data_IF_061119367470
#
_entry.id   IF_061119367470
#
_cell.length_a   1.000
_cell.length_b   1.000
_cell.length_c   1.000
_cell.angle_alpha   90.00
_cell.angle_beta   90.00
_cell.angle_gamma   90.00
#
_symmetry.space_group_name_H-M   'P 1'
#
loop_
_entity.id
_entity.type
_entity.pdbx_description
1 polymer ?
#
# COMPACT_ATOMS: atom_id res chain seq x y z
N UNK A 1 40.25 -0.77 -16.65
CA UNK A 1 38.83 -1.44 -16.75
C UNK A 1 38.10 -0.96 -15.51
N UNK A 2 38.94 -1.83 -13.99
CA UNK A 2 38.74 -1.90 -12.87
C UNK A 2 38.41 -0.14 -12.48
N UNK A 3 39.29 1.28 -12.67
CA UNK A 3 39.01 2.38 -12.56
C UNK A 3 37.82 2.59 -13.00
N UNK A 4 37.74 2.79 -14.35
CA UNK A 4 36.52 3.35 -15.42
C UNK A 4 34.74 3.16 -14.62
N UNK A 5 34.90 1.70 -13.95
CA UNK A 5 33.54 1.01 -13.02
C UNK A 5 33.51 1.29 -11.85
N UNK A 6 34.45 1.89 -11.11
CA UNK A 6 34.34 2.67 -10.26
C UNK A 6 34.08 4.49 -10.08
N UNK A 7 34.31 4.94 -11.08
CA UNK A 7 33.67 6.49 -11.49
C UNK A 7 32.59 6.42 -11.76
N UNK A 8 32.63 5.03 -12.89
CA UNK A 8 30.80 5.56 -13.34
C UNK A 8 29.83 4.85 -12.18
N UNK A 9 30.13 4.13 -10.99
CA UNK A 9 29.22 4.12 -10.00
C UNK A 9 29.44 4.93 -9.08
N UNK A 10 30.57 5.91 -8.64
CA UNK A 10 30.25 7.53 -8.21
C UNK A 10 29.24 7.97 -8.77
N UNK A 11 29.63 8.34 -9.76
CA UNK A 11 28.96 9.22 -10.74
C UNK A 11 26.93 8.88 -10.46
N UNK A 12 26.95 7.84 -10.69
CA UNK A 12 25.43 6.93 -10.64
C UNK A 12 25.03 7.56 -9.45
N UNK A 13 25.66 7.32 -8.67
CA UNK A 13 25.32 7.35 -7.00
C UNK A 13 25.24 9.12 -6.36
N UNK A 14 25.96 9.83 -7.19
CA UNK A 14 25.87 11.03 -6.84
C UNK A 14 24.71 11.55 -7.65
N UNK A 15 24.63 11.21 -9.23
CA UNK A 15 23.35 11.43 -9.62
C UNK A 15 21.70 11.07 -8.93
N UNK A 16 21.65 9.87 -8.55
CA UNK A 16 20.86 9.79 -7.51
C UNK A 16 20.54 9.91 -6.57
N UNK A 17 21.82 10.79 -5.63
CA UNK A 17 21.44 11.80 -4.93
C UNK A 17 21.04 12.86 -4.87
N UNK A 18 22.00 13.77 -5.82
CA UNK A 18 21.37 15.20 -6.46
C UNK A 18 19.43 15.24 -6.30
N UNK A 19 19.44 14.14 -7.60
CA UNK A 19 17.89 13.83 -7.89
C UNK A 19 16.92 13.96 -6.46
N UNK A 20 17.41 13.24 -5.61
CA UNK A 20 16.54 13.09 -4.54
C UNK A 20 16.21 14.24 -3.67
N UNK A 21 17.70 14.91 -3.56
CA UNK A 21 17.70 16.27 -2.98
C UNK A 21 16.80 17.26 -3.69
N UNK A 22 16.99 17.20 -4.97
CA UNK A 22 16.18 18.25 -6.06
C UNK A 22 14.49 17.89 -5.82
N UNK A 23 14.44 16.49 -5.73
CA UNK A 23 12.77 16.46 -5.34
C UNK A 23 12.53 16.58 -4.09
N UNK A 24 12.91 16.72 -3.16
CA UNK A 24 13.01 17.09 -1.69
C UNK A 24 12.81 18.32 -1.92
N UNK A 25 13.32 19.21 -2.43
CA UNK A 25 12.86 20.86 -2.21
C UNK A 25 12.19 21.21 -3.12
N UNK A 26 12.02 20.63 -4.56
CA UNK A 26 11.19 20.91 -5.18
C UNK A 26 9.89 20.26 -5.20
N UNK A 27 9.70 19.33 -4.10
CA UNK A 27 8.05 18.52 -3.41
C UNK A 27 8.33 19.61 -2.63
N UNK A 28 8.90 20.44 -1.57
CA UNK A 28 8.30 20.88 -0.29
C UNK A 28 8.22 22.40 -0.70
N UNK A 29 8.81 23.25 -1.86
CA UNK A 29 8.55 24.33 -2.51
C UNK A 29 7.45 24.80 -2.89
N UNK A 30 6.48 23.25 -3.85
CA UNK A 30 5.87 23.71 -4.96
C UNK A 30 4.26 23.22 -4.24
N UNK A 31 4.13 23.87 -2.98
CA UNK A 31 2.60 23.50 -2.34
C UNK A 31 1.92 24.20 -2.87
N UNK A 32 1.92 25.21 -3.88
CA UNK A 32 0.98 26.57 -4.67
C UNK A 32 0.22 25.72 -5.66
N UNK A 33 1.57 25.19 -6.61
CA UNK A 33 1.04 24.50 -7.72
C UNK A 33 0.46 22.96 -7.44
N UNK A 34 0.61 22.24 -6.36
CA UNK A 34 -0.11 21.02 -5.96
C UNK A 34 -1.24 21.23 -5.12
N UNK A 35 -1.48 22.32 -3.93
CA UNK A 35 -2.50 22.81 -3.69
C UNK A 35 -3.75 23.20 -4.87
N UNK A 36 -2.73 23.88 -5.88
CA UNK A 36 -3.49 24.06 -7.68
C UNK A 36 -4.53 22.82 -8.03
N UNK A 37 -3.76 21.72 -7.94
CA UNK A 37 -3.87 20.39 -8.39
C UNK A 37 -5.03 19.71 -7.84
N UNK A 38 -4.93 20.05 -6.32
CA UNK A 38 -5.70 19.25 -5.15
C UNK A 38 -7.15 19.93 -5.34
N UNK A 39 -7.36 21.71 -5.75
CA UNK A 39 -8.42 22.18 -5.38
C UNK A 39 -8.98 21.94 -6.92
N UNK A 40 -8.06 22.21 -7.68
CA UNK A 40 -8.96 21.48 -9.18
C UNK A 40 -9.72 20.20 -9.15
N UNK A 41 -9.15 19.29 -8.47
CA UNK A 41 -9.27 17.98 -8.71
C UNK A 41 -10.63 17.95 -7.52
N UNK A 42 -10.57 18.69 -6.35
CA UNK A 42 -11.38 18.70 -5.16
C UNK A 42 -12.95 19.65 -6.09
N UNK A 43 -12.93 20.45 -6.79
CA UNK A 43 -13.82 21.21 -7.09
C UNK A 43 -14.31 19.95 -8.44
N UNK A 44 -13.32 19.41 -8.90
CA UNK A 44 -14.15 18.75 -10.31
C UNK A 44 -15.06 17.85 -9.71
N UNK A 45 -14.45 16.73 -8.61
CA UNK A 45 -14.97 15.85 -8.15
C UNK A 45 -15.88 16.15 -6.89
N UNK A 46 -16.38 17.37 -6.46
CA UNK A 46 -17.44 17.74 -5.49
C UNK A 46 -18.20 17.75 -6.22
N UNK A 47 -19.25 16.42 -5.31
CA UNK A 47 -20.82 16.22 -5.77
C UNK A 47 -21.51 17.77 -5.35
N UNK A 48 -21.85 18.66 -6.24
CA UNK A 48 -22.66 19.39 -6.08
C UNK A 48 -24.08 19.16 -5.63
N UNK A 49 -25.09 17.81 -6.15
CA UNK A 49 -26.00 17.78 -6.07
C UNK A 49 -26.20 16.52 -6.55
N UNK A 50 -27.97 15.54 -6.27
CA UNK A 50 -27.98 14.16 -6.65
C UNK A 50 -29.65 14.36 -7.31
N UNK A 51 -30.01 13.79 -8.62
CA UNK A 51 -31.32 13.73 -8.39
C UNK A 51 -32.02 12.54 -7.56
N UNK A 52 -32.58 12.53 -6.87
CA UNK A 52 -33.40 12.07 -6.12
C UNK A 52 -35.68 12.20 -6.24
N UNK A 53 -35.96 10.94 -6.86
CA UNK A 53 -37.30 11.15 -6.97
C UNK A 53 -37.58 12.35 -8.17
N UNK A 54 -36.84 12.65 -9.09
CA UNK A 54 -36.76 13.20 -10.11
C UNK A 54 -36.77 14.65 -10.04
N UNK A 55 -36.67 15.07 -8.80
CA UNK A 55 -35.85 16.80 -8.17
C UNK A 55 -34.27 16.74 -7.83
N UNK A 56 -34.08 18.01 -8.06
CA UNK A 56 -32.68 17.68 -7.83
C UNK A 56 -32.63 18.20 -6.53
N UNK A 57 -31.22 18.03 -5.57
CA UNK A 57 -31.79 17.68 -3.81
C UNK A 57 -29.98 18.16 -3.60
N UNK A 58 -29.79 19.54 -3.31
CA UNK A 58 -28.35 20.09 -2.86
C UNK A 58 -27.97 19.63 -1.59
N UNK A 59 -28.84 19.40 -0.82
CA UNK A 59 -28.71 19.11 0.62
C UNK A 59 -27.96 18.37 1.37
N UNK A 60 -26.90 17.89 1.72
CA UNK A 60 -25.84 17.54 2.42
C UNK A 60 -26.37 16.07 3.15
N UNK A 61 -27.41 16.26 3.99
CA UNK A 61 -27.64 15.29 4.68
C UNK A 61 -28.29 14.09 4.01
N UNK A 62 -29.32 14.81 3.43
CA UNK A 62 -30.23 13.96 1.97
C UNK A 62 -29.23 13.27 1.17
N UNK A 63 -28.42 13.81 0.44
CA UNK A 63 -26.95 13.08 -0.46
C UNK A 63 -26.54 12.02 0.09
N UNK A 64 -25.77 11.99 1.66
CA UNK A 64 -25.20 11.57 2.00
C UNK A 64 -26.37 9.85 2.21
N UNK A 65 -27.44 10.18 3.24
CA UNK A 65 -28.41 9.10 3.24
C UNK A 65 -28.38 8.52 1.90
N UNK A 66 -28.71 9.04 0.75
CA UNK A 66 -29.11 8.40 -0.59
C UNK A 66 -27.43 7.61 -1.54
N UNK A 67 -26.46 8.19 -0.66
CA UNK A 67 -25.54 7.20 -1.35
C UNK A 67 -25.45 6.25 -0.07
N UNK A 68 -25.55 6.34 1.02
CA UNK A 68 -25.77 4.86 1.76
C UNK A 68 -26.84 3.95 1.34
N UNK A 69 -28.09 4.73 1.61
CA UNK A 69 -28.88 3.40 1.37
C UNK A 69 -28.52 2.49 -0.34
N UNK A 70 -28.01 3.24 -1.36
CA UNK A 70 -28.02 3.21 -2.65
C UNK A 70 -26.85 1.90 -2.45
N UNK A 71 -25.83 1.88 -1.95
CA UNK A 71 -24.54 1.21 -1.80
C UNK A 71 -24.84 0.31 -0.95
N UNK A 72 -25.13 0.55 0.21
CA UNK A 72 -26.24 -0.50 1.17
C UNK A 72 -27.26 -1.88 0.40
N UNK A 73 -27.98 -1.58 -0.57
CA UNK A 73 -28.71 -1.98 -0.72
C UNK A 73 -28.34 -2.94 -2.47
N UNK A 74 -26.93 -2.52 -2.73
CA UNK A 74 -26.03 -2.84 -3.55
C UNK A 74 -24.74 -4.10 -2.86
N UNK A 75 -24.49 -3.77 -1.98
CA UNK A 75 -23.63 -4.34 -0.73
C UNK A 75 -23.91 -5.18 0.09
N UNK A 76 -25.28 -5.14 0.44
CA UNK A 76 -26.16 -5.56 1.28
C UNK A 76 -26.10 -7.31 0.62
N UNK A 77 -25.37 -8.36 1.71
CA UNK A 77 -24.95 -9.77 1.24
C UNK A 77 -26.40 -10.45 0.36
N UNK A 78 -26.47 -10.86 -0.46
CA UNK A 78 -27.56 -11.67 -0.92
C UNK A 78 -27.42 -12.64 -0.28
N UNK A 79 -28.47 -12.81 0.86
CA UNK A 79 -29.12 -13.89 1.73
C UNK A 79 -28.62 -15.45 1.15
N UNK A 80 -27.41 -15.59 2.44
CA UNK A 80 -26.56 -17.37 2.79
C UNK A 80 -26.31 -18.04 1.17
N UNK A 81 -26.62 -17.61 -0.11
CA UNK A 81 -26.25 -18.18 -1.17
C UNK A 81 -24.90 -17.76 -1.47
N UNK A 82 -24.03 -18.72 -0.29
CA UNK A 82 -22.51 -19.11 -0.92
C UNK A 82 -22.46 -19.66 -2.25
N UNK A 83 -22.36 -18.78 -3.28
CA UNK A 83 -22.23 -19.73 -4.76
C UNK A 83 -21.00 -20.70 -4.23
N UNK A 84 -21.51 -21.88 -4.42
CA UNK A 84 -20.64 -23.05 -4.07
C UNK A 84 -20.21 -23.28 -5.73
N UNK A 85 -19.12 -22.79 -5.63
CA UNK A 85 -18.20 -23.25 -7.19
C UNK A 85 -17.88 -24.87 -7.04
N UNK A 86 -19.22 -25.26 -7.96
CA UNK A 86 -19.02 -26.37 -8.27
C UNK A 86 -17.99 -26.88 -9.49
N UNK A 87 -16.43 -25.78 -9.72
CA UNK A 87 -15.85 -25.97 -10.52
C UNK A 87 -14.71 -27.23 -9.95
N UNK A 88 -14.54 -28.23 -10.48
CA UNK A 88 -13.37 -29.32 -10.73
C UNK A 88 -11.99 -28.44 -11.22
N UNK A 89 -11.29 -27.76 -10.46
CA UNK A 89 -10.03 -27.46 -10.56
C UNK A 89 -9.38 -28.45 -10.90
N UNK A 90 -9.07 -28.83 -12.15
CA UNK A 90 -7.96 -30.28 -12.44
C UNK A 90 -6.56 -29.95 -11.81
N UNK A 91 -6.12 -29.08 -11.10
CA UNK A 91 -4.64 -28.34 -10.71
C UNK A 91 -5.32 -28.11 -9.59
N UNK A 92 -5.08 -28.92 -8.35
CA UNK A 92 -5.10 -29.03 -6.62
C UNK A 92 -3.38 -28.56 -6.15
N UNK A 93 -3.48 -28.08 -5.44
CA UNK A 93 -2.44 -28.25 -4.83
C UNK A 93 -2.45 -29.17 -3.76
N UNK A 94 -0.98 -30.04 -3.75
CA UNK A 94 -0.97 -31.14 -2.30
C UNK A 94 -0.99 -30.56 -1.41
N UNK A 95 -1.77 -31.59 -0.43
CA UNK A 95 -2.14 -30.84 0.83
C UNK A 95 -0.79 -30.68 1.54
N UNK A 96 0.62 -31.04 1.87
CA UNK A 96 1.63 -30.31 2.07
C UNK A 96 1.96 -28.87 1.73
N UNK A 97 1.59 -28.38 0.25
CA UNK A 97 1.69 -27.53 -0.26
C UNK A 97 0.66 -26.27 -0.06
N UNK A 98 -0.54 -26.81 0.54
CA UNK A 98 -1.46 -25.98 0.93
C UNK A 98 -1.46 -25.62 2.84
N UNK A 99 -1.03 -26.81 3.49
CA UNK A 99 -0.43 -26.89 4.46
C UNK A 99 0.96 -25.60 4.76
N UNK A 100 1.42 -25.90 4.00
CA UNK A 100 2.65 -24.68 3.93
C UNK A 100 2.69 -23.51 3.14
N UNK A 101 1.03 -23.52 2.50
CA UNK A 101 0.62 -21.45 2.25
C UNK A 101 -0.05 -21.19 3.42
N UNK A 102 -0.63 -22.18 4.45
CA UNK A 102 -1.37 -22.32 5.54
C UNK A 102 -0.66 -21.99 6.84
N UNK A 103 0.79 -22.08 6.73
CA UNK A 103 1.46 -22.34 7.75
C UNK A 103 1.81 -20.58 8.21
N UNK A 104 2.20 -20.42 9.54
CA UNK A 104 2.25 -19.31 10.31
C UNK A 104 3.71 -18.68 9.69
N UNK A 105 3.48 -17.75 9.22
CA UNK A 105 4.78 -16.42 8.82
C UNK A 105 5.92 -17.19 9.50
N UNK A 106 7.16 -17.17 9.60
CA UNK A 106 7.96 -17.20 10.52
C UNK A 106 9.20 -15.90 10.21
N UNK A 107 9.72 -15.70 11.88
CA UNK A 107 10.62 -14.70 11.66
C UNK A 107 11.31 -14.60 10.43
N UNK A 108 12.16 -15.70 10.24
CA UNK A 108 12.99 -15.75 8.91
C UNK A 108 12.45 -16.07 8.09
N UNK A 109 11.42 -16.02 7.34
CA UNK A 109 10.32 -15.73 6.32
C UNK A 109 10.39 -14.14 5.82
N UNK A 110 9.82 -13.81 6.75
CA UNK A 110 10.05 -11.83 6.59
C UNK A 110 11.51 -11.63 6.36
N UNK A 111 12.12 -11.77 7.46
CA UNK A 111 13.62 -11.18 7.25
C UNK A 111 14.21 -11.50 6.27
N UNK A 112 13.96 -12.57 5.07
CA UNK A 112 14.39 -13.01 3.70
C UNK A 112 13.82 -12.26 2.96
N UNK A 113 12.56 -12.20 3.27
CA UNK A 113 11.64 -11.26 2.47
C UNK A 113 12.09 -10.03 2.46
N UNK A 114 12.55 -9.58 3.36
CA UNK A 114 13.21 -8.04 3.64
C UNK A 114 14.60 -7.94 2.64
N UNK A 115 15.31 -9.05 3.07
CA UNK A 115 16.79 -9.17 2.27
C UNK A 115 16.80 -9.04 1.00
N UNK A 116 15.78 -10.12 0.26
CA UNK A 116 16.01 -10.48 -0.86
C UNK A 116 15.12 -9.16 -1.86
N UNK A 117 15.10 -7.95 -1.22
CA UNK A 117 14.50 -7.17 -1.46
C UNK A 117 15.66 -5.87 -2.02
N UNK A 118 15.77 -5.22 -2.66
CA UNK A 118 16.63 -4.44 -3.14
C UNK A 118 16.76 -2.97 -3.05
N UNK A 119 17.82 -2.58 -2.04
CA UNK A 119 17.91 -1.45 -0.79
C UNK A 119 17.04 -0.31 -1.82
N UNK A 120 17.41 -0.09 -3.22
CA UNK A 120 16.57 1.20 -3.26
C UNK A 120 14.84 0.88 -4.01
N UNK A 121 14.43 0.23 -3.50
CA UNK A 121 12.67 -0.05 -3.84
C UNK A 121 11.87 0.99 -3.10
N UNK A 122 10.84 1.17 -3.47
CA UNK A 122 10.14 2.41 -3.22
C UNK A 122 9.59 2.37 -1.41
N UNK A 123 9.82 2.95 -1.12
CA UNK A 123 9.16 2.92 0.25
C UNK A 123 7.40 2.81 0.07
N UNK A 124 6.78 2.06 1.46
CA UNK A 124 5.38 1.75 1.40
C UNK A 124 4.99 3.10 2.12
N UNK A 125 3.82 3.28 2.25
CA UNK A 125 3.02 4.41 3.03
C UNK A 125 3.49 5.03 4.20
N UNK A 126 4.23 4.19 4.69
CA UNK A 126 4.95 4.54 6.36
C UNK A 126 6.08 5.50 5.93
N UNK A 127 7.42 5.43 4.82
CA UNK A 127 7.80 6.61 4.16
C UNK A 127 9.63 5.47 4.95
N UNK A 128 9.38 4.65 4.93
CA UNK A 128 10.49 3.53 5.08
C UNK A 128 10.70 3.02 4.48
N UNK A 129 12.21 2.92 3.76
CA UNK A 129 12.87 2.27 2.75
C UNK A 129 13.60 0.80 3.35
N UNK A 130 13.64 -0.26 2.17
CA UNK A 130 14.57 -1.53 2.51
C UNK A 130 15.58 -1.07 3.27
N UNK A 131 16.47 -0.23 3.01
CA UNK A 131 18.11 0.19 3.43
C UNK A 131 17.83 0.24 5.12
N UNK A 132 16.62 1.61 5.10
CA UNK A 132 16.45 1.52 6.95
C UNK A 132 16.23 0.39 7.59
N UNK A 133 14.70 -0.80 6.97
CA UNK A 133 14.66 -1.77 7.78
C UNK A 133 15.85 -2.66 7.94
N UNK A 134 16.52 -2.90 6.73
CA UNK A 134 17.81 -3.64 6.62
C UNK A 134 18.65 -3.44 8.40
N UNK A 135 19.09 -2.06 7.84
CA UNK A 135 19.89 -1.34 8.73
C UNK A 135 19.15 -1.63 10.46
N UNK A 136 18.38 -1.27 11.05
CA UNK A 136 17.76 -1.17 12.15
C UNK A 136 17.00 -2.38 12.62
N UNK A 137 17.48 -3.68 11.98
CA UNK A 137 16.69 -4.78 12.01
C UNK A 137 16.58 -5.69 13.61
N UNK A 138 17.43 -5.23 13.75
CA UNK A 138 17.79 -5.77 15.48
C UNK A 138 17.09 -4.88 16.51
N UNK A 139 16.61 -3.51 16.09
CA UNK A 139 15.88 -2.73 17.08
C UNK A 139 14.16 -2.84 16.80
N UNK A 140 13.70 -3.13 15.21
CA UNK A 140 12.26 -3.18 14.85
C UNK A 140 12.00 -4.55 14.53
N UNK A 141 12.46 -5.54 14.45
CA UNK A 141 12.50 -6.83 14.10
C UNK A 141 11.94 -7.73 14.83
N UNK A 142 11.67 -7.27 15.89
CA UNK A 142 11.42 -8.08 17.16
C UNK A 142 9.61 -7.45 17.28
N UNK A 143 9.49 -6.33 16.76
CA UNK A 143 7.86 -5.52 16.96
C UNK A 143 7.15 -6.14 15.72
N UNK A 144 8.11 -6.22 14.50
CA UNK A 144 7.31 -6.81 13.15
C UNK A 144 6.68 -8.65 13.61
N UNK A 145 7.27 -9.19 14.50
CA UNK A 145 6.54 -10.36 14.69
C UNK A 145 5.52 -10.50 15.48
N UNK A 146 5.21 -9.40 16.42
CA UNK A 146 4.25 -9.53 17.24
C UNK A 146 2.96 -10.00 16.46
N UNK A 147 1.80 -10.84 16.94
CA UNK A 147 0.62 -10.83 16.54
C UNK A 147 -0.32 -9.63 16.38
N UNK A 148 0.11 -8.52 16.90
CA UNK A 148 -0.71 -7.20 17.03
C UNK A 148 -0.55 -6.41 15.64
N UNK A 149 1.02 -6.66 15.02
CA UNK A 149 1.36 -5.77 14.32
C UNK A 149 1.07 -6.72 12.68
N UNK A 150 0.40 -5.72 12.01
CA UNK A 150 -0.13 -6.18 10.63
C UNK A 150 0.50 -5.56 9.59
N UNK A 151 1.20 -6.14 9.52
CA UNK A 151 2.75 -6.48 8.38
C UNK A 151 2.05 -6.80 7.06
N UNK A 152 1.68 -6.06 6.07
CA UNK A 152 1.08 -6.54 4.79
C UNK A 152 2.71 -6.35 3.74
N UNK A 153 2.44 -7.58 3.01
CA UNK A 153 3.67 -7.37 1.65
C UNK A 153 2.75 -7.11 1.07
N UNK A 154 3.16 -6.28 0.21
CA UNK A 154 2.52 -6.33 -1.48
C UNK A 154 3.82 -7.02 -2.50
N UNK A 155 3.44 -7.63 -3.02
CA UNK A 155 4.48 -8.82 -4.67
C UNK A 155 4.04 -8.37 -5.95
N UNK A 156 5.01 -8.22 -6.72
CA UNK A 156 4.42 -8.07 -7.88
C UNK A 156 5.12 -9.19 -8.28
N UNK A 157 4.73 -9.92 -9.59
CA UNK A 157 5.66 -10.93 -10.42
C UNK A 157 6.40 -12.26 -9.49
N UNK A 158 5.80 -12.44 -8.34
CA UNK A 158 6.48 -13.01 -7.00
C UNK A 158 7.56 -12.49 -5.95
N UNK A 159 7.59 -10.90 -6.16
CA UNK A 159 8.85 -10.21 -5.15
C UNK A 159 8.41 -9.26 -4.80
N UNK A 160 8.45 -9.75 -3.23
CA UNK A 160 7.79 -8.01 -2.53
C UNK A 160 8.54 -6.80 -3.09
N UNK A 161 7.50 -6.04 -3.34
CA UNK A 161 8.13 -4.89 -3.51
C UNK A 161 7.64 -3.33 -2.95
N UNK A 162 6.86 -3.90 -2.01
CA UNK A 162 6.49 -2.81 -0.86
C UNK A 162 6.40 -3.70 1.08
N UNK A 163 6.73 -3.35 1.80
CA UNK A 163 6.28 -3.71 3.11
C UNK A 163 5.02 -2.16 3.78
N UNK A 164 4.28 -3.20 4.39
CA UNK A 164 3.67 -2.02 5.09
C UNK A 164 3.24 -2.37 6.66
N UNK A 165 3.65 -1.37 7.23
CA UNK A 165 3.60 -1.69 8.46
C UNK A 165 2.77 -1.00 9.54
N UNK A 166 1.48 -0.90 9.16
CA UNK A 166 0.40 -0.77 10.11
C UNK A 166 0.56 -1.06 11.30
N UNK A 167 1.53 -0.59 12.10
CA UNK A 167 1.62 -0.14 13.73
C UNK A 167 -0.25 0.01 13.83
N UNK A 168 -1.09 -0.79 14.66
CA UNK A 168 -1.88 -0.56 15.14
C UNK A 168 -1.97 0.62 15.83
N UNK A 169 -2.70 2.30 15.18
CA UNK A 169 -2.42 3.14 15.99
C UNK A 169 -3.40 3.06 17.02
N UNK A 170 -3.21 3.16 18.13
CA UNK A 170 -3.79 3.53 19.42
C UNK A 170 -4.07 4.79 19.51
N UNK A 171 -5.47 4.00 19.22
CA UNK A 171 -6.11 5.93 19.62
C UNK A 171 -5.56 6.38 20.98
N UNK A 172 -4.82 7.57 21.25
CA UNK A 172 -5.11 8.43 22.21
C UNK A 172 -6.34 8.83 21.85
N UNK A 173 -7.41 8.71 22.96
CA UNK A 173 -8.89 9.35 22.88
C UNK A 173 -8.16 10.66 23.48
#
# INVERSE_FOLDING_TARGET
KHKLLNINDMESKDYIQKSKVTWAIEGDENAKFFHGIINKKRSQLAIRGIFVDGSWCTEPGTIKKTFVNHFEARFKEPGLQRFKINFQFPKKLLQNQADDLERVVSRDEIRLSVWNCGDNKSPGPDGNSFKFLKKYWDLIGSDLWRPSSSVSFRSSHGVVTSVDLSFGRQRFV
#
